data_IF_256450641044
#
_entry.id   IF_256450641044
#
_cell.length_a   1.000
_cell.length_b   1.000
_cell.length_c   1.000
_cell.angle_alpha   90.00
_cell.angle_beta   90.00
_cell.angle_gamma   90.00
#
_symmetry.space_group_name_H-M   'P 1'
#
loop_
_entity.id
_entity.type
_entity.pdbx_description
1 polymer ?
#
# COMPACT_ATOMS: atom_id res chain seq x y z
N UNK A 1 24.00 -7.70 46.31
CA UNK A 1 23.81 -8.03 44.67
C UNK A 1 24.74 -8.49 44.03
N UNK A 2 24.61 -9.71 43.09
CA UNK A 2 24.84 -9.99 42.36
C UNK A 2 23.83 -10.38 40.96
N UNK A 3 23.70 -8.95 40.59
CA UNK A 3 23.44 -9.15 39.49
C UNK A 3 24.01 -9.67 38.46
N UNK A 4 23.97 -11.32 38.32
CA UNK A 4 24.21 -11.91 36.88
C UNK A 4 24.44 -11.53 35.83
N UNK A 5 25.48 -11.15 35.06
CA UNK A 5 25.96 -10.58 34.18
C UNK A 5 24.87 -10.61 33.13
N UNK A 6 24.53 -12.14 33.24
CA UNK A 6 23.73 -12.26 31.94
C UNK A 6 21.98 -11.70 31.82
N UNK A 7 21.35 -10.94 33.08
CA UNK A 7 20.73 -10.12 33.22
C UNK A 7 20.75 -8.83 32.79
N UNK A 8 22.06 -8.43 32.49
CA UNK A 8 22.34 -6.82 32.08
C UNK A 8 22.52 -7.21 30.50
N UNK A 9 22.48 -8.68 29.99
CA UNK A 9 22.56 -8.87 28.22
C UNK A 9 21.36 -9.00 27.94
N UNK A 10 19.92 -9.59 28.85
CA UNK A 10 19.16 -9.77 28.04
C UNK A 10 18.30 -8.33 28.19
N UNK A 11 18.62 -7.53 29.20
CA UNK A 11 18.17 -5.97 28.78
C UNK A 11 18.70 -5.39 27.82
N UNK A 12 20.44 -5.41 27.33
CA UNK A 12 20.78 -4.75 26.20
C UNK A 12 20.24 -5.40 24.77
N UNK A 13 19.81 -6.91 24.69
CA UNK A 13 19.16 -7.60 23.56
C UNK A 13 17.54 -6.73 23.63
N UNK A 14 16.76 -6.61 24.41
CA UNK A 14 15.52 -6.02 24.47
C UNK A 14 15.47 -4.70 24.07
N UNK A 15 16.51 -3.99 23.93
CA UNK A 15 16.64 -2.61 24.09
C UNK A 15 16.89 -2.51 22.35
N UNK A 16 17.22 -3.35 21.73
CA UNK A 16 17.75 -3.31 20.35
C UNK A 16 16.40 -3.20 19.76
N UNK A 17 15.13 -3.88 20.28
CA UNK A 17 14.41 -4.40 19.23
C UNK A 17 13.12 -3.06 18.76
N UNK A 18 13.63 -2.09 19.67
CA UNK A 18 12.44 -0.92 19.55
C UNK A 18 12.34 -0.01 18.32
N UNK A 19 13.18 -0.38 17.79
CA UNK A 19 13.68 0.82 16.48
C UNK A 19 12.82 0.52 14.94
N UNK A 20 12.20 0.04 14.96
CA UNK A 20 11.41 -0.19 13.32
C UNK A 20 10.19 0.53 13.58
N UNK A 21 10.79 1.79 12.49
CA UNK A 21 9.56 2.94 11.99
C UNK A 21 9.61 2.72 10.63
N UNK A 22 8.41 2.37 10.15
CA UNK A 22 8.08 2.56 8.80
C UNK A 22 8.10 4.11 8.34
N UNK A 23 8.42 4.61 6.89
CA UNK A 23 8.06 6.37 6.78
C UNK A 23 6.72 5.54 5.92
N UNK A 24 6.33 7.19 5.37
CA UNK A 24 5.27 7.48 4.53
C UNK A 24 6.94 7.30 3.25
N UNK A 25 6.23 7.02 1.93
CA UNK A 25 6.56 7.25 0.51
C UNK A 25 6.43 8.46 0.26
N UNK A 26 7.61 8.90 -1.01
CA UNK A 26 7.32 10.01 -1.25
C UNK A 26 6.44 9.63 -2.30
N UNK A 27 5.40 10.19 -2.85
CA UNK A 27 3.64 9.99 -3.71
C UNK A 27 4.13 11.49 -4.37
N UNK A 28 4.95 12.26 -4.69
CA UNK A 28 5.07 13.30 -5.91
C UNK A 28 3.66 14.30 -5.46
N UNK A 29 3.55 14.66 -6.69
CA UNK A 29 2.43 16.05 -5.96
C UNK A 29 0.88 15.25 -5.81
N UNK A 30 0.96 13.95 -5.50
CA UNK A 30 -0.78 13.51 -4.79
C UNK A 30 -0.92 13.72 -3.66
N UNK A 31 -2.29 14.23 -3.67
CA UNK A 31 -2.93 14.93 -3.02
C UNK A 31 -3.45 13.65 -1.93
N UNK A 32 -2.26 13.17 -0.61
CA UNK A 32 -2.50 11.66 -0.31
C UNK A 32 -3.48 12.17 0.89
N UNK A 33 -4.25 13.43 1.15
CA UNK A 33 -5.15 13.40 2.42
C UNK A 33 -6.82 13.27 1.73
N UNK A 34 -6.71 13.62 0.55
CA UNK A 34 -7.97 13.78 -0.97
C UNK A 34 -8.56 12.23 -1.18
N UNK A 35 -6.72 11.60 -1.56
CA UNK A 35 -6.80 10.24 -1.83
C UNK A 35 -7.45 9.65 -0.93
N UNK A 36 -7.05 9.66 0.34
CA UNK A 36 -7.37 8.74 1.62
C UNK A 36 -9.02 8.96 1.93
N UNK A 37 -9.75 10.32 1.49
CA UNK A 37 -11.04 10.69 1.50
C UNK A 37 -11.92 9.76 0.14
N UNK A 38 -11.35 9.50 -0.82
CA UNK A 38 -11.72 8.86 -2.03
C UNK A 38 -11.96 7.61 -1.92
N UNK A 39 -12.89 6.92 -0.96
CA UNK A 39 -12.55 5.31 -0.70
C UNK A 39 -13.39 4.92 -1.76
N UNK A 40 -12.54 3.76 -2.35
CA UNK A 40 -13.16 2.99 -3.49
C UNK A 40 -13.77 4.03 -4.92
N UNK A 41 -12.75 4.76 -5.13
CA UNK A 41 -12.61 5.87 -6.26
C UNK A 41 -14.04 6.55 -6.50
N UNK A 42 -14.97 6.23 -5.34
CA UNK A 42 -16.64 7.11 -5.79
C UNK A 42 -16.57 8.42 -5.42
N UNK A 43 -15.15 9.48 -5.17
CA UNK A 43 -15.62 10.88 -5.28
C UNK A 43 -14.29 11.31 -6.90
N UNK A 44 -14.08 10.34 -7.49
CA UNK A 44 -12.92 10.67 -8.60
C UNK A 44 -11.97 11.41 -8.33
N UNK A 45 -11.88 12.13 -6.88
CA UNK A 45 -10.38 12.79 -6.82
C UNK A 45 -9.23 11.49 -7.26
N UNK A 46 -9.26 11.12 -7.39
CA UNK A 46 -7.76 10.18 -7.53
C UNK A 46 -7.38 9.94 -9.09
N UNK A 47 -8.25 9.74 -10.12
CA UNK A 47 -8.43 10.11 -11.31
C UNK A 47 -7.84 11.31 -11.92
N UNK A 48 -7.97 12.54 -10.83
CA UNK A 48 -6.97 13.67 -11.16
C UNK A 48 -4.93 13.47 -11.42
N UNK A 49 -4.91 12.05 -10.59
CA UNK A 49 -3.71 11.69 -9.90
C UNK A 49 -3.16 10.68 -10.83
N UNK A 50 -3.80 10.09 -12.35
CA UNK A 50 -3.72 9.07 -12.47
C UNK A 50 -1.98 9.72 -13.77
N UNK A 51 -1.86 10.61 -14.44
CA UNK A 51 -0.68 10.79 -14.82
C UNK A 51 0.57 10.85 -14.04
N UNK A 52 0.49 11.31 -13.05
CA UNK A 52 1.19 11.38 -11.82
C UNK A 52 1.91 10.24 -11.37
N UNK A 53 0.85 9.62 -11.18
CA UNK A 53 0.89 8.13 -10.26
C UNK A 53 1.69 7.08 -11.18
N UNK A 54 1.52 7.68 -12.67
CA UNK A 54 1.74 6.64 -13.74
C UNK A 54 3.52 6.84 -13.84
N UNK A 55 3.94 7.94 -13.55
CA UNK A 55 5.05 8.97 -13.53
C UNK A 55 5.51 7.89 -12.40
N UNK A 56 5.17 8.02 -11.08
CA UNK A 56 6.30 7.58 -9.89
C UNK A 56 6.07 6.45 -9.46
N UNK A 57 4.84 5.40 -10.48
CA UNK A 57 4.51 3.84 -9.94
C UNK A 57 6.05 2.96 -10.02
N UNK A 58 7.15 3.29 -10.33
CA UNK A 58 8.28 2.34 -9.86
C UNK A 58 8.88 2.92 -8.65
N UNK A 59 8.82 4.38 -8.36
CA UNK A 59 9.57 4.40 -6.65
C UNK A 59 9.18 3.81 -6.02
N UNK A 60 7.60 3.12 -5.87
CA UNK A 60 7.23 1.83 -5.17
C UNK A 60 7.60 0.88 -5.52
N UNK A 61 8.86 0.38 -6.13
CA UNK A 61 9.18 -1.05 -6.28
C UNK A 61 9.95 -1.50 -4.69
N UNK A 62 9.75 -2.59 -4.96
CA UNK A 62 10.76 -3.24 -3.51
C UNK A 62 10.48 -2.34 -2.07
N UNK A 63 9.28 -1.58 -2.27
CA UNK A 63 8.74 -1.29 -0.86
C UNK A 63 8.02 -2.12 0.06
N UNK A 64 7.79 -2.08 0.97
CA UNK A 64 6.93 -3.00 2.18
C UNK A 64 5.44 -2.81 1.76
N UNK A 65 4.41 -3.01 2.09
CA UNK A 65 3.07 -2.89 2.12
C UNK A 65 2.59 -1.89 3.22
N UNK A 66 3.38 -2.18 4.57
CA UNK A 66 3.19 -1.29 5.64
C UNK A 66 3.55 0.13 4.79
N UNK A 67 4.58 0.41 4.08
CA UNK A 67 4.75 1.58 3.58
C UNK A 67 3.76 1.98 2.53
N UNK A 68 3.09 1.50 1.57
CA UNK A 68 2.27 1.52 1.07
C UNK A 68 0.57 1.93 1.66
N UNK A 69 0.45 1.38 2.68
CA UNK A 69 -0.34 1.59 3.48
C UNK A 69 -0.10 2.64 4.61
N UNK A 70 1.17 3.11 5.05
CA UNK A 70 1.12 4.42 5.38
C UNK A 70 1.43 5.64 4.53
N UNK A 71 1.33 5.50 3.42
CA UNK A 71 1.36 6.72 2.48
C UNK A 71 0.03 7.03 2.06
N UNK A 72 -0.46 6.04 1.28
CA UNK A 72 -2.12 5.78 0.49
C UNK A 72 -3.00 5.58 1.14
N UNK A 73 -3.09 4.97 2.77
CA UNK A 73 -3.88 4.68 3.56
C UNK A 73 -4.30 2.90 3.43
N UNK A 74 -5.26 2.61 3.51
CA UNK A 74 -6.09 1.10 3.45
C UNK A 74 -6.58 0.65 2.34
N UNK A 75 -5.82 -0.30 1.78
CA UNK A 75 -6.31 -0.48 0.12
C UNK A 75 -7.85 -1.01 0.18
N UNK A 76 -8.26 -0.44 -1.00
CA UNK A 76 -9.93 -0.70 -1.05
C UNK A 76 -9.94 -2.29 -1.10
N UNK A 77 -9.69 -2.77 -1.55
CA UNK A 77 -9.45 -4.25 -1.68
C UNK A 77 -8.02 -5.10 -2.23
N UNK A 78 -7.91 -6.10 -0.91
CA UNK A 78 -6.67 -7.04 -0.68
C UNK A 78 -7.50 -8.52 -1.30
N UNK A 79 -6.37 -8.81 -3.13
CA UNK A 79 -7.20 -9.91 -3.63
C UNK A 79 -5.25 -10.88 -2.74
N UNK A 80 -5.83 -11.92 -2.71
CA UNK A 80 -4.85 -13.23 -2.34
C UNK A 80 -4.91 -14.17 -4.05
N UNK A 81 -3.76 -14.25 -4.77
CA UNK A 81 -3.41 -15.26 -5.39
C UNK A 81 -2.77 -16.44 -4.70
N UNK A 82 -2.53 -17.62 -5.68
CA UNK A 82 -1.24 -18.23 -5.75
C UNK A 82 -0.40 -18.55 -4.56
N UNK A 83 -0.22 -18.86 -3.34
CA UNK A 83 0.29 -18.57 -1.87
C UNK A 83 0.81 -18.08 -1.30
N UNK A 84 2.15 -17.38 -2.76
CA UNK A 84 2.96 -16.01 -2.53
C UNK A 84 3.08 -14.81 -3.46
N UNK A 85 1.69 -14.39 -3.56
CA UNK A 85 1.24 -13.18 -4.19
C UNK A 85 0.00 -12.41 -3.80
N UNK A 86 -0.12 -11.37 -3.52
CA UNK A 86 -1.23 -10.65 -3.11
C UNK A 86 -1.07 -9.48 -3.89
N UNK A 87 -2.83 -8.18 -4.34
CA UNK A 87 -2.60 -7.45 -4.54
C UNK A 87 -3.52 -6.36 -3.86
N UNK A 88 -2.66 -5.58 -3.40
CA UNK A 88 -3.50 -3.95 -2.74
C UNK A 88 -4.33 -3.42 -4.45
N UNK A 89 -4.91 -3.12 -3.94
CA UNK A 89 -6.28 -2.44 -5.43
C UNK A 89 -6.48 -1.61 -4.24
N UNK A 90 -6.48 -0.05 -5.36
CA UNK A 90 -7.23 1.15 -4.97
C UNK A 90 -7.82 1.69 -6.77
N UNK A 91 -8.84 1.87 -6.35
CA UNK A 91 -9.52 2.38 -7.52
C UNK A 91 -9.23 3.62 -7.80
N UNK A 92 -9.56 3.82 -9.16
CA UNK A 92 -9.57 5.29 -9.53
C UNK A 92 -10.62 6.17 -9.92
N UNK A 93 -11.02 4.80 -10.64
CA UNK A 93 -12.55 4.85 -11.09
C UNK A 93 -13.73 4.51 -9.78
N UNK A 94 -14.35 5.16 -9.85
CA UNK A 94 -15.77 4.10 -9.10
C UNK A 94 -15.99 2.83 -9.02
N UNK A 95 -16.05 2.22 -8.28
CA UNK A 95 -16.22 0.61 -8.04
C UNK A 95 -17.74 0.35 -8.07
N UNK A 96 -18.19 -0.97 -7.63
CA UNK A 96 -19.34 -1.65 -7.42
C UNK A 96 -19.65 -1.41 -6.00
N UNK A 97 -18.51 -0.85 -4.97
CA UNK A 97 -18.52 -0.56 -3.95
C UNK A 97 -19.41 0.73 -3.37
N UNK A 98 -19.27 1.42 -4.57
CA UNK A 98 -19.66 2.83 -4.49
C UNK A 98 -21.85 2.90 -4.68
N UNK A 99 -22.49 1.58 -4.86
CA UNK A 99 -23.55 1.62 -5.10
C UNK A 99 -23.81 1.64 -7.17
N UNK A 100 -22.76 2.19 -7.44
CA UNK A 100 -23.24 1.97 -9.22
C UNK A 100 -23.31 0.82 -9.86
N UNK A 101 -24.26 0.60 -10.75
CA UNK A 101 -24.39 -0.54 -11.55
C UNK A 101 -22.92 -0.43 -12.95
N UNK A 102 -21.73 -1.16 -12.96
CA UNK A 102 -20.71 -0.56 -13.56
C UNK A 102 -20.53 -1.57 -15.22
N UNK A 103 -21.13 -1.18 -15.74
CA UNK A 103 -20.76 -1.76 -17.32
C UNK A 103 -19.68 -2.23 -17.65
N UNK A 104 -18.57 -1.95 -16.58
CA UNK A 104 -17.32 -1.95 -17.46
C UNK A 104 -16.15 -2.30 -15.66
N UNK A 105 -15.27 -3.15 -15.84
CA UNK A 105 -14.34 -3.02 -14.90
C UNK A 105 -13.90 -1.34 -14.61
N UNK A 106 -13.82 -0.74 -13.32
CA UNK A 106 -12.93 0.66 -13.36
C UNK A 106 -11.46 0.31 -13.35
N UNK A 107 -10.97 1.69 -13.65
CA UNK A 107 -9.50 1.69 -13.97
C UNK A 107 -9.25 1.70 -12.33
N UNK A 108 -8.12 1.23 -11.77
CA UNK A 108 -7.12 0.77 -10.49
C UNK A 108 -6.04 0.98 -10.75
N UNK A 109 -5.10 0.90 -9.47
CA UNK A 109 -3.62 0.62 -9.55
C UNK A 109 -3.70 -0.25 -8.66
N UNK A 110 -2.91 -1.81 -9.22
CA UNK A 110 -2.63 -2.59 -8.40
C UNK A 110 -0.99 -2.57 -8.26
N UNK A 111 -0.75 -2.62 -6.78
CA UNK A 111 0.24 -2.64 -6.27
C UNK A 111 1.03 -4.44 -6.20
N UNK A 112 1.17 -5.46 -6.57
CA UNK A 112 1.64 -6.71 -6.84
C UNK A 112 3.06 -7.20 -5.73
N UNK A 113 2.31 -7.67 -4.52
CA UNK A 113 3.09 -7.87 -3.48
C UNK A 113 3.70 -9.23 -3.83
N UNK A 114 4.91 -9.72 -3.39
CA UNK A 114 5.50 -10.93 -3.05
C UNK A 114 5.61 -11.76 -2.08
N UNK A 115 5.61 -12.90 -1.98
CA UNK A 115 5.71 -13.93 -0.46
C UNK A 115 6.45 -12.91 0.64
N UNK A 116 7.43 -11.96 0.71
CA UNK A 116 7.82 -10.87 1.53
C UNK A 116 7.38 -9.99 2.16
N UNK A 117 6.11 -9.85 1.57
CA UNK A 117 5.10 -8.42 1.49
C UNK A 117 5.93 -7.18 0.42
N UNK A 118 6.76 -7.57 -0.23
CA UNK A 118 7.38 -6.42 -0.75
C UNK A 118 6.99 -6.30 -2.67
N UNK A 119 6.33 -4.79 -2.53
CA UNK A 119 6.40 -4.57 -4.31
C UNK A 119 6.64 -4.90 -5.31
N UNK A 120 6.70 -6.24 -6.05
CA UNK A 120 6.85 -6.78 -7.21
C UNK A 120 6.77 -5.90 -8.42
N UNK A 121 5.65 -5.37 -8.39
CA UNK A 121 5.26 -4.43 -9.56
C UNK A 121 3.99 -3.58 -9.48
N UNK A 122 3.69 -2.56 -10.06
CA UNK A 122 2.86 -1.40 -9.67
C UNK A 122 1.96 -1.42 -11.37
N UNK A 123 0.67 -1.44 -11.42
CA UNK A 123 0.08 -1.27 -12.52
C UNK A 123 -1.07 -0.59 -12.35
N UNK A 124 -1.54 0.56 -13.36
CA UNK A 124 -2.86 0.91 -13.67
C UNK A 124 -3.28 0.51 -14.83
N UNK A 125 -4.38 -0.17 -14.28
CA UNK A 125 -5.47 -1.24 -15.58
C UNK A 125 -6.70 -1.27 -14.96
N UNK A 126 -8.13 -1.20 -16.00
CA UNK A 126 -9.14 -1.70 -15.95
C UNK A 126 -9.38 -3.40 -15.49
N UNK A 127 -7.76 -4.23 -15.90
CA UNK A 127 -8.11 -5.31 -15.72
C UNK A 127 -7.80 -6.29 -14.45
N UNK A 128 -8.82 -7.29 -14.05
CA UNK A 128 -8.20 -8.12 -12.79
C UNK A 128 -7.45 -9.09 -12.57
N UNK A 129 -6.62 -9.40 -11.48
CA UNK A 129 -5.16 -9.31 -11.46
C UNK A 129 -5.44 -10.97 -11.76
#
# INVERSE_FOLDING_TARGET
MKYSCSFLYLTFICAFVLFSCTSKLDAGNIDLEAWKKDRDGCLGLRLQHTEELQRIKNTFLAKYNQEIIKTFGRPDRVELVDKSQSFFIYFLEPSDECGLKMEKEPLKVLFRLNAISKVSEVTITSLNP
#
